data_IF_154302503404
#
_entry.id   IF_154302503404
#
_cell.length_a   1.000
_cell.length_b   1.000
_cell.length_c   1.000
_cell.angle_alpha   90.00
_cell.angle_beta   90.00
_cell.angle_gamma   90.00
#
_symmetry.space_group_name_H-M   'P 1'
#
loop_
_entity.id
_entity.type
_entity.pdbx_description
1 polymer ?
#
# COMPACT_ATOMS: atom_id res chain seq x y z
N UNK A 1 16.66 -16.02 10.75
CA UNK A 1 16.30 -15.24 9.62
C UNK A 1 16.85 -13.93 10.88
N UNK A 2 18.33 -13.76 10.33
CA UNK A 2 19.22 -12.47 10.91
C UNK A 2 18.93 -11.50 9.90
N UNK A 3 18.15 -10.43 10.28
CA UNK A 3 18.33 -9.07 9.72
C UNK A 3 18.42 -8.12 10.40
N UNK A 4 19.73 -7.27 9.54
CA UNK A 4 20.88 -6.28 10.91
C UNK A 4 19.87 -4.75 10.50
N UNK A 5 18.70 -4.53 9.90
CA UNK A 5 18.04 -3.47 9.63
C UNK A 5 17.72 -2.63 10.97
N UNK A 6 18.31 -1.36 11.21
CA UNK A 6 17.80 0.18 12.55
C UNK A 6 17.10 0.30 12.18
N UNK A 7 16.29 0.73 13.14
CA UNK A 7 14.91 1.55 12.80
C UNK A 7 14.91 2.84 13.92
N UNK A 8 15.08 3.88 13.40
CA UNK A 8 14.99 5.27 14.54
C UNK A 8 13.68 5.25 15.07
N UNK A 9 12.87 4.62 14.56
CA UNK A 9 10.70 4.85 14.97
C UNK A 9 10.60 2.99 15.42
N UNK A 10 9.94 3.16 16.36
CA UNK A 10 9.08 2.04 16.67
C UNK A 10 7.98 1.58 15.68
N UNK A 11 7.42 2.21 15.44
CA UNK A 11 6.24 1.70 14.28
C UNK A 11 6.94 1.44 12.84
N UNK A 12 8.55 1.43 12.57
CA UNK A 12 9.05 1.23 11.66
C UNK A 12 9.22 -0.26 11.49
N UNK A 13 9.87 -0.13 12.96
CA UNK A 13 10.39 -1.92 13.54
C UNK A 13 9.10 -2.37 13.01
N UNK A 14 7.98 -2.42 13.87
CA UNK A 14 7.21 -3.00 13.98
C UNK A 14 6.55 -3.62 12.60
N UNK A 15 6.55 -2.59 11.69
CA UNK A 15 5.95 -2.97 10.40
C UNK A 15 6.91 -3.86 9.58
N UNK A 16 8.33 -3.38 9.84
CA UNK A 16 9.49 -4.34 9.35
C UNK A 16 9.30 -6.11 10.14
N UNK A 17 8.82 -6.27 11.44
CA UNK A 17 8.49 -7.33 11.68
C UNK A 17 7.89 -8.09 11.13
N UNK A 18 6.41 -7.61 10.77
CA UNK A 18 5.47 -8.23 10.01
C UNK A 18 6.02 -8.74 8.36
N UNK A 19 6.99 -7.99 8.36
CA UNK A 19 7.71 -9.07 6.71
C UNK A 19 8.29 -10.22 6.91
N UNK A 20 8.85 -10.56 8.06
CA UNK A 20 9.43 -11.74 8.42
C UNK A 20 8.26 -12.46 9.00
N UNK A 21 7.10 -12.14 9.34
CA UNK A 21 5.84 -12.73 9.92
C UNK A 21 5.00 -12.96 8.56
N UNK A 22 4.46 -14.30 8.31
CA UNK A 22 3.28 -14.79 7.32
C UNK A 22 1.85 -13.92 7.61
N UNK A 23 2.16 -13.24 8.90
CA UNK A 23 0.62 -12.61 9.79
C UNK A 23 0.20 -11.09 8.41
N UNK A 24 -1.11 -11.10 7.77
CA UNK A 24 -1.37 -10.11 7.34
C UNK A 24 -2.72 -9.90 7.98
N UNK A 25 -2.72 -8.72 8.96
CA UNK A 25 -3.94 -8.65 10.31
C UNK A 25 -4.60 -7.54 9.72
N UNK A 26 -4.60 -7.21 8.06
CA UNK A 26 -5.41 -6.05 7.54
C UNK A 26 -6.39 -6.46 6.76
N UNK A 27 -7.52 -7.06 6.70
CA UNK A 27 -8.26 -7.80 5.52
C UNK A 27 -9.20 -6.58 4.68
N UNK A 28 -9.27 -6.55 3.84
CA UNK A 28 -10.40 -5.84 2.93
C UNK A 28 -12.18 -6.68 2.56
N UNK A 29 -12.88 -5.78 3.03
CA UNK A 29 -13.99 -6.82 3.65
C UNK A 29 -14.93 -6.73 2.22
N UNK A 30 -14.42 -6.27 1.38
CA UNK A 30 -15.19 -6.65 0.09
C UNK A 30 -14.85 -7.85 -0.94
N UNK A 31 -13.24 -8.17 -0.69
CA UNK A 31 -12.70 -9.03 -1.70
C UNK A 31 -11.91 -9.99 -0.71
N UNK A 32 -11.88 -10.23 0.71
CA UNK A 32 -11.05 -10.46 1.94
C UNK A 32 -9.77 -10.72 1.18
N UNK A 33 -9.36 -9.75 0.62
CA UNK A 33 -7.73 -9.75 0.28
C UNK A 33 -6.81 -9.28 1.60
N UNK A 34 -5.98 -9.49 1.94
CA UNK A 34 -4.89 -9.30 3.21
C UNK A 34 -3.55 -8.89 2.73
N UNK A 35 -3.46 -7.93 3.99
CA UNK A 35 -3.01 -6.62 4.19
C UNK A 35 -1.66 -6.98 4.93
N UNK A 36 -0.30 -6.52 4.79
CA UNK A 36 0.36 -6.14 6.33
C UNK A 36 0.50 -4.80 6.57
N UNK A 37 0.20 -3.83 6.17
CA UNK A 37 -0.06 -2.52 6.51
C UNK A 37 -1.58 -1.78 6.10
N UNK A 38 -1.69 -1.08 7.01
CA UNK A 38 -2.83 -0.41 6.87
C UNK A 38 -2.98 0.41 5.73
N UNK A 39 -2.10 1.03 5.46
CA UNK A 39 -2.11 2.05 3.95
C UNK A 39 -2.10 1.16 2.67
N UNK A 40 -1.41 0.17 2.61
CA UNK A 40 -1.61 -0.94 1.82
C UNK A 40 -3.21 -1.56 1.57
N UNK A 41 -3.91 -1.44 2.49
CA UNK A 41 -5.28 -1.44 2.59
C UNK A 41 -6.06 -0.63 1.85
N UNK A 42 -5.66 0.49 2.10
CA UNK A 42 -6.66 1.46 2.18
C UNK A 42 -6.44 2.08 0.63
N UNK A 43 -5.24 1.78 0.33
CA UNK A 43 -4.77 2.25 -1.49
C UNK A 43 -5.64 0.83 -1.96
N UNK A 44 -5.72 -0.09 -1.85
CA UNK A 44 -6.19 -1.44 -1.92
C UNK A 44 -7.79 -0.95 -2.45
N UNK A 45 -8.46 -0.04 -1.43
CA UNK A 45 -9.76 0.00 -1.24
C UNK A 45 -9.90 1.03 -2.30
N UNK A 46 -9.15 1.73 -3.06
CA UNK A 46 -9.36 2.81 -4.17
C UNK A 46 -9.95 2.23 -5.34
N UNK A 47 -9.62 0.85 -5.41
CA UNK A 47 -9.70 -0.14 -6.65
C UNK A 47 -10.94 0.00 -6.50
N UNK A 48 -11.77 -0.71 -5.48
CA UNK A 48 -13.38 -0.56 -5.27
C UNK A 48 -14.33 0.40 -5.78
N UNK A 49 -13.57 1.45 -5.53
CA UNK A 49 -14.54 2.87 -5.40
C UNK A 49 -14.36 3.53 -7.32
N UNK A 50 -13.07 2.59 -7.92
CA UNK A 50 -12.73 3.33 -9.36
C UNK A 50 -12.41 4.62 -9.38
N UNK A 51 -11.80 5.16 -7.96
CA UNK A 51 -11.43 6.70 -7.95
C UNK A 51 -10.29 6.53 -9.18
N UNK A 52 -9.88 7.69 -9.30
CA UNK A 52 -8.61 8.35 -10.35
C UNK A 52 -8.88 9.44 -10.22
N UNK A 53 -8.19 9.88 -8.84
CA UNK A 53 -7.60 11.41 -8.93
C UNK A 53 -6.61 11.95 -9.59
N UNK A 54 -5.58 11.51 -10.39
CA UNK A 54 -5.06 12.16 -10.66
C UNK A 54 -4.81 11.53 -12.25
N UNK A 55 -4.74 12.84 -12.91
CA UNK A 55 -4.46 13.07 -14.12
C UNK A 55 -2.97 13.01 -14.60
N UNK A 56 -2.94 12.89 -16.06
CA UNK A 56 -1.55 13.20 -16.76
C UNK A 56 -2.11 14.39 -17.73
N UNK A 57 -1.35 15.25 -17.43
CA UNK A 57 -1.83 17.22 -17.95
C UNK A 57 -1.46 17.12 -19.44
N UNK A 58 -0.48 16.21 -19.97
CA UNK A 58 -0.07 15.83 -21.28
C UNK A 58 -1.02 14.98 -22.32
N UNK A 59 -1.47 13.95 -21.77
CA UNK A 59 -2.18 12.96 -22.30
C UNK A 59 -3.72 12.49 -22.14
N UNK A 60 -4.37 13.63 -20.74
CA UNK A 60 -5.87 13.33 -19.71
C UNK A 60 -5.64 11.81 -18.74
N UNK A 61 -4.74 11.09 -19.19
CA UNK A 61 -5.16 9.37 -18.78
C UNK A 61 -4.94 9.92 -16.79
N UNK A 62 -6.14 8.91 -16.68
CA UNK A 62 -6.21 9.21 -15.16
C UNK A 62 -5.62 7.58 -14.35
N UNK A 63 -5.29 8.02 -13.34
CA UNK A 63 -4.72 6.81 -12.25
C UNK A 63 -5.33 7.00 -11.21
N UNK A 64 -4.98 5.95 -10.26
CA UNK A 64 -5.64 5.85 -8.91
C UNK A 64 -4.55 6.05 -7.55
N UNK A 65 -3.21 6.36 -8.51
CA UNK A 65 -2.24 6.49 -7.45
C UNK A 65 -1.10 7.72 -8.59
N UNK A 66 -0.62 8.28 -7.33
CA UNK A 66 0.24 9.46 -7.79
C UNK A 66 1.34 8.13 -8.48
N UNK A 67 2.21 7.83 -7.33
CA UNK A 67 3.22 6.93 -8.13
C UNK A 67 2.98 6.51 -9.38
N UNK A 68 1.87 5.74 -9.86
CA UNK A 68 1.41 5.45 -11.06
C UNK A 68 1.44 6.16 -12.10
N UNK A 69 0.99 7.28 -11.70
CA UNK A 69 1.55 8.64 -13.31
C UNK A 69 2.74 9.32 -13.30
N UNK A 70 3.52 9.22 -11.76
CA UNK A 70 4.71 9.76 -11.60
C UNK A 70 5.65 8.58 -12.94
N UNK A 71 5.09 7.27 -13.12
CA UNK A 71 6.08 6.50 -13.76
C UNK A 71 5.42 6.47 -15.11
N UNK A 72 4.16 7.00 -15.55
CA UNK A 72 3.68 6.42 -16.86
C UNK A 72 4.10 8.12 -17.62
#
# INVERSE_FOLDING_TARGET
MHCSQTFTRHHNLKSHLLTHSQEKPFICPKCNARFRRLHDLKRHSKLHTGERPYECNKCGRRFARGDALARH
#
